data_IF_826288448727
#
_entry.id   IF_826288448727
#
_cell.length_a   1.000
_cell.length_b   1.000
_cell.length_c   1.000
_cell.angle_alpha   90.00
_cell.angle_beta   90.00
_cell.angle_gamma   90.00
#
_symmetry.space_group_name_H-M   'P 1'
#
loop_
_entity.id
_entity.type
_entity.pdbx_description
1 polymer ?
#
# COMPACT_ATOMS: atom_id res chain seq x y z
N UNK A 1 18.98 -21.62 72.26
CA UNK A 1 17.74 -21.82 71.05
C UNK A 1 17.24 -20.29 70.34
N UNK A 2 17.77 -20.01 69.37
CA UNK A 2 17.35 -19.98 68.27
C UNK A 2 16.42 -19.04 67.80
N UNK A 3 18.09 -18.45 66.86
CA UNK A 3 18.05 -17.57 65.03
C UNK A 3 17.55 -16.47 65.02
N UNK A 4 18.21 -15.33 64.58
CA UNK A 4 18.35 -14.86 63.42
C UNK A 4 17.55 -14.60 62.28
N UNK A 5 17.65 -13.64 61.49
CA UNK A 5 17.58 -12.82 59.91
C UNK A 5 16.31 -12.78 59.36
N UNK A 6 16.08 -11.36 58.89
CA UNK A 6 15.96 -10.81 57.34
C UNK A 6 15.61 -11.36 56.33
N UNK A 7 14.53 -11.19 55.79
CA UNK A 7 14.54 -10.78 54.48
C UNK A 7 15.13 -11.49 53.49
N UNK A 8 15.23 -12.42 52.55
CA UNK A 8 15.57 -12.96 51.32
C UNK A 8 14.21 -13.75 50.50
N UNK A 9 14.23 -12.89 49.17
CA UNK A 9 13.49 -13.54 48.08
C UNK A 9 14.15 -14.25 47.60
N UNK A 10 13.76 -15.79 47.28
CA UNK A 10 14.55 -16.58 45.93
C UNK A 10 13.28 -16.33 45.10
N UNK A 11 13.74 -17.02 43.57
CA UNK A 11 14.19 -17.75 43.24
C UNK A 11 14.93 -17.51 41.76
N UNK A 12 16.07 -17.88 41.17
CA UNK A 12 16.05 -19.46 40.11
C UNK A 12 17.49 -19.37 39.71
N UNK A 13 17.90 -21.11 39.72
CA UNK A 13 18.83 -21.96 39.39
C UNK A 13 19.95 -21.46 40.93
N UNK A 14 19.92 -21.98 41.72
CA UNK A 14 20.95 -22.57 42.68
C UNK A 14 21.14 -23.86 42.15
N UNK A 15 22.94 -23.97 41.75
CA UNK A 15 23.48 -25.40 42.04
C UNK A 15 24.02 -25.51 43.09
N UNK A 16 22.90 -26.86 43.55
CA UNK A 16 23.46 -27.26 45.28
C UNK A 16 24.31 -28.04 44.89
N UNK A 17 25.78 -28.16 45.56
CA UNK A 17 26.58 -28.84 45.75
C UNK A 17 26.89 -29.77 47.16
N UNK A 18 27.07 -30.78 46.92
CA UNK A 18 27.28 -31.69 48.53
C UNK A 18 28.20 -31.30 49.07
N UNK A 19 27.99 -31.40 50.71
CA UNK A 19 28.95 -30.25 52.16
C UNK A 19 30.09 -30.42 51.99
N UNK A 20 31.01 -31.48 50.90
CA UNK A 20 32.09 -32.06 51.44
C UNK A 20 33.10 -32.10 50.56
N UNK A 21 33.49 -30.96 49.97
CA UNK A 21 34.41 -30.44 49.17
C UNK A 21 34.76 -28.70 49.41
N UNK A 22 35.29 -28.47 50.57
CA UNK A 22 35.72 -26.73 50.95
C UNK A 22 36.62 -26.31 49.94
N UNK A 23 37.57 -26.82 49.25
CA UNK A 23 38.29 -26.67 47.68
C UNK A 23 37.79 -26.10 46.66
N UNK A 24 36.53 -27.71 46.41
CA UNK A 24 35.83 -26.59 44.96
C UNK A 24 35.13 -25.21 44.79
N UNK A 25 34.64 -25.19 46.03
CA UNK A 25 34.04 -23.61 46.54
C UNK A 25 34.57 -22.49 46.27
N UNK A 26 36.09 -22.83 46.30
CA UNK A 26 37.07 -21.58 46.25
C UNK A 26 37.34 -21.52 44.98
N UNK A 27 37.48 -22.71 44.37
CA UNK A 27 37.72 -22.87 42.92
C UNK A 27 36.65 -22.04 41.99
N UNK A 28 35.72 -22.55 42.32
CA UNK A 28 34.09 -22.65 41.08
C UNK A 28 33.95 -20.42 41.14
N UNK A 29 34.11 -20.28 42.70
CA UNK A 29 33.76 -18.57 42.69
C UNK A 29 34.56 -17.76 42.33
N UNK A 30 36.08 -18.50 42.50
CA UNK A 30 37.35 -17.40 41.92
C UNK A 30 37.31 -17.56 40.50
N UNK A 31 36.88 -18.81 39.86
CA UNK A 31 36.66 -19.16 38.07
C UNK A 31 35.44 -17.96 37.72
N UNK A 32 34.55 -18.26 38.69
CA UNK A 32 33.36 -17.16 38.08
C UNK A 32 33.39 -15.88 37.88
N UNK A 33 34.53 -15.41 38.75
CA UNK A 33 34.74 -13.55 38.99
C UNK A 33 35.69 -13.80 37.82
N UNK A 34 36.55 -14.39 37.82
CA UNK A 34 37.60 -14.17 36.22
C UNK A 34 37.03 -14.76 35.34
N UNK A 35 35.90 -15.31 34.72
CA UNK A 35 35.05 -15.58 34.14
C UNK A 35 34.13 -14.07 33.71
N UNK A 36 33.55 -13.46 34.95
CA UNK A 36 32.86 -12.55 34.82
C UNK A 36 33.52 -10.90 34.35
N UNK A 37 35.16 -10.75 35.07
CA UNK A 37 36.21 -9.58 34.64
C UNK A 37 36.54 -10.05 33.25
N UNK A 38 36.83 -11.39 32.69
CA UNK A 38 36.96 -11.89 31.24
C UNK A 38 35.74 -10.85 30.46
N UNK A 39 34.72 -11.28 30.70
CA UNK A 39 33.77 -10.95 30.19
C UNK A 39 33.21 -9.08 30.18
N UNK A 40 33.61 -8.33 30.94
CA UNK A 40 33.39 -7.19 30.72
C UNK A 40 34.40 -6.73 29.74
N UNK A 41 35.73 -7.50 29.90
CA UNK A 41 36.76 -7.01 28.91
C UNK A 41 36.53 -7.54 27.28
N UNK A 42 35.68 -8.24 26.97
CA UNK A 42 35.77 -8.50 25.49
C UNK A 42 33.93 -7.42 25.04
N UNK A 43 33.95 -7.07 26.12
CA UNK A 43 32.94 -5.98 25.79
C UNK A 43 33.00 -4.57 25.46
N UNK A 44 33.26 -4.43 24.07
CA UNK A 44 33.51 -3.14 23.95
C UNK A 44 32.96 -2.38 24.86
N UNK A 45 33.49 -1.07 25.36
CA UNK A 45 33.27 -0.25 25.83
C UNK A 45 32.43 0.80 24.84
N UNK A 46 31.05 0.55 24.81
CA UNK A 46 30.29 1.41 23.76
C UNK A 46 30.40 2.92 24.60
N UNK A 47 31.77 3.57 23.71
CA UNK A 47 31.77 4.66 24.13
C UNK A 47 30.93 5.37 23.28
N UNK A 48 29.69 5.71 24.41
CA UNK A 48 28.43 6.75 23.67
C UNK A 48 29.38 8.20 24.08
N UNK A 49 30.46 8.33 22.25
CA UNK A 49 30.59 9.61 21.87
C UNK A 49 29.35 10.25 21.53
N UNK A 50 28.17 10.44 22.29
CA UNK A 50 26.88 11.81 22.00
C UNK A 50 28.32 12.68 21.75
N UNK A 51 28.80 12.82 20.39
CA UNK A 51 29.12 13.63 19.13
C UNK A 51 28.05 14.70 19.06
N UNK A 52 27.62 15.72 20.23
CA UNK A 52 26.66 16.72 19.69
C UNK A 52 26.88 17.00 18.30
N UNK A 53 25.46 15.86 18.09
CA UNK A 53 25.00 16.21 16.27
C UNK A 53 25.62 17.88 15.87
N UNK A 54 26.47 18.19 14.79
CA UNK A 54 26.63 18.97 14.59
C UNK A 54 25.47 19.95 13.91
N UNK A 55 25.57 21.21 14.53
CA UNK A 55 24.36 22.26 14.56
C UNK A 55 23.83 22.00 13.06
N UNK A 56 22.65 21.87 12.69
CA UNK A 56 22.29 21.78 11.29
C UNK A 56 21.84 23.12 10.60
N UNK A 57 22.40 24.24 11.62
CA UNK A 57 22.04 25.79 10.98
C UNK A 57 23.63 26.55 10.84
N UNK A 58 23.40 27.04 10.02
CA UNK A 58 25.21 27.56 10.09
C UNK A 58 25.31 28.84 11.61
N UNK A 59 26.28 29.07 11.24
CA UNK A 59 26.42 30.09 12.94
C UNK A 59 25.57 31.65 12.89
N UNK A 60 25.34 31.64 11.37
CA UNK A 60 24.49 33.01 11.24
C UNK A 60 23.14 32.72 11.11
N UNK A 61 22.56 31.63 10.59
CA UNK A 61 21.19 31.41 10.91
C UNK A 61 20.76 31.25 12.22
N UNK A 62 22.15 30.35 13.20
CA UNK A 62 21.47 30.17 14.49
C UNK A 62 21.53 31.39 15.28
N UNK A 63 22.44 32.47 14.66
CA UNK A 63 21.83 33.38 15.58
C UNK A 63 20.97 34.47 14.86
N UNK A 64 20.68 34.21 13.65
CA UNK A 64 19.07 34.44 13.55
C UNK A 64 17.84 34.37 14.51
N UNK A 65 17.90 33.05 14.36
CA UNK A 65 16.92 32.30 15.14
C UNK A 65 16.74 33.11 16.77
N UNK A 66 18.02 32.85 16.99
CA UNK A 66 17.88 33.16 18.76
C UNK A 66 17.60 34.91 18.83
N UNK A 67 18.24 35.79 17.82
CA UNK A 67 17.62 36.89 17.99
C UNK A 67 16.15 37.29 17.40
N UNK A 68 15.56 36.21 16.08
CA UNK A 68 14.39 36.71 15.94
C UNK A 68 13.10 36.05 16.94
N UNK A 69 13.45 35.34 17.54
CA UNK A 69 12.62 34.49 18.67
C UNK A 69 12.12 33.19 18.08
N UNK A 70 10.59 33.03 18.47
CA UNK A 70 9.42 31.63 17.58
C UNK A 70 9.06 32.61 15.74
N UNK A 71 9.35 31.43 15.03
CA UNK A 71 9.14 31.75 13.90
C UNK A 71 7.78 31.62 13.36
N UNK A 72 7.02 32.89 13.26
CA UNK A 72 5.23 33.01 12.77
C UNK A 72 4.82 32.29 11.67
N UNK A 73 4.30 31.56 11.45
CA UNK A 73 3.32 30.65 10.74
C UNK A 73 2.22 31.01 10.74
N UNK A 74 1.76 31.00 9.32
CA UNK A 74 0.34 31.02 9.04
C UNK A 74 -0.34 30.21 8.15
N UNK A 75 -1.30 28.93 8.25
CA UNK A 75 -1.92 28.29 7.74
C UNK A 75 -2.95 28.75 7.10
N UNK A 76 -3.20 28.49 5.75
CA UNK A 76 -4.66 27.95 4.93
C UNK A 76 -5.56 27.74 6.85
N UNK A 77 -6.89 28.60 7.11
CA UNK A 77 -7.63 27.92 7.94
C UNK A 77 -8.27 26.97 7.66
N UNK A 78 -8.68 26.69 6.09
CA UNK A 78 -9.34 25.91 5.49
C UNK A 78 -8.93 25.02 4.07
N UNK A 79 -7.48 24.47 4.51
CA UNK A 79 -7.35 23.66 3.44
C UNK A 79 -6.65 22.16 3.86
N UNK A 80 -7.98 21.54 4.56
CA UNK A 80 -7.40 20.03 4.97
C UNK A 80 -7.42 18.96 4.17
N UNK A 81 -5.94 17.91 4.10
CA UNK A 81 -5.51 17.60 4.71
C UNK A 81 -4.56 18.19 5.15
N UNK A 82 -4.15 19.24 4.37
CA UNK A 82 -2.79 19.79 4.44
C UNK A 82 -2.51 20.47 5.15
N UNK A 83 -3.38 21.69 5.66
CA UNK A 83 -3.49 22.52 7.25
C UNK A 83 -4.71 23.21 7.01
N UNK A 84 -5.46 22.99 7.82
CA UNK A 84 -6.50 23.83 8.51
C UNK A 84 -6.33 24.15 10.69
N UNK A 85 -7.51 25.07 10.65
CA UNK A 85 -7.65 25.15 12.30
C UNK A 85 -8.83 24.27 12.25
N UNK A 86 -8.43 23.21 13.26
CA UNK A 86 -9.41 22.76 14.35
C UNK A 86 -10.40 23.65 14.91
N UNK A 87 -11.86 23.34 15.54
CA UNK A 87 -12.40 24.17 16.19
C UNK A 87 -12.05 24.71 17.34
N UNK A 88 -11.01 24.23 17.83
CA UNK A 88 -10.40 24.92 19.00
C UNK A 88 -8.89 25.74 18.26
N UNK A 89 -9.25 26.70 17.28
CA UNK A 89 -8.71 27.17 17.06
C UNK A 89 -6.94 26.87 17.27
N UNK A 90 -6.45 25.47 17.13
CA UNK A 90 -5.46 24.77 16.59
C UNK A 90 -5.01 24.83 15.11
N UNK A 91 -3.90 24.63 14.29
CA UNK A 91 -3.48 23.98 13.47
C UNK A 91 -3.05 22.29 13.30
N UNK A 92 -3.98 22.15 12.38
CA UNK A 92 -3.57 20.32 12.10
C UNK A 92 -3.77 20.53 11.00
N UNK A 93 -2.69 19.12 10.60
CA UNK A 93 -2.72 18.82 9.09
C UNK A 93 -1.06 18.12 9.19
N UNK A 94 -0.96 17.73 7.41
CA UNK A 94 0.67 17.32 7.19
C UNK A 94 1.09 18.30 7.20
N UNK A 95 1.41 19.58 7.28
CA UNK A 95 1.89 21.03 7.34
C UNK A 95 2.83 21.15 8.53
N UNK A 96 1.25 21.12 9.88
CA UNK A 96 1.70 21.47 11.17
C UNK A 96 2.88 20.26 11.23
N UNK A 97 2.16 19.19 11.50
CA UNK A 97 2.94 17.75 11.84
C UNK A 97 4.30 18.03 11.51
N UNK A 98 4.42 18.33 9.92
CA UNK A 98 5.84 18.20 9.52
C UNK A 98 6.44 19.31 10.23
N UNK A 99 6.23 20.58 9.86
CA UNK A 99 6.93 21.47 10.89
C UNK A 99 7.00 21.41 12.51
N UNK A 100 6.44 20.29 13.24
CA UNK A 100 6.81 20.12 14.36
C UNK A 100 7.87 19.33 14.58
N UNK A 101 8.03 18.34 13.35
CA UNK A 101 9.19 17.66 12.62
C UNK A 101 10.73 18.36 12.46
N UNK A 102 10.46 19.39 11.79
CA UNK A 102 11.60 20.31 11.03
C UNK A 102 11.99 21.10 12.83
N UNK A 103 11.06 21.98 13.53
CA UNK A 103 11.02 22.49 14.42
C UNK A 103 12.59 21.70 15.92
N UNK A 104 11.66 20.55 15.97
CA UNK A 104 12.73 19.37 17.29
C UNK A 104 14.16 19.00 16.04
N UNK A 105 14.32 18.92 14.93
CA UNK A 105 15.48 19.01 14.47
C UNK A 105 16.55 20.14 14.12
N UNK A 106 15.97 21.46 14.32
CA UNK A 106 16.44 22.19 13.88
C UNK A 106 16.78 23.22 15.10
N UNK A 107 16.15 22.68 16.26
CA UNK A 107 15.93 23.47 17.60
C UNK A 107 15.29 24.75 17.64
N UNK A 108 14.42 24.60 16.91
CA UNK A 108 13.35 25.76 16.32
C UNK A 108 11.71 25.92 16.79
N UNK A 109 11.56 26.96 17.39
CA UNK A 109 10.05 26.99 17.75
C UNK A 109 9.44 27.68 16.38
N UNK A 110 8.38 26.57 15.48
CA UNK A 110 7.54 27.29 14.59
C UNK A 110 6.09 27.65 15.47
N UNK A 111 5.38 29.07 15.07
CA UNK A 111 4.68 29.49 16.18
C UNK A 111 3.98 29.61 15.22
N UNK A 112 2.67 28.96 15.17
CA UNK A 112 1.37 29.33 14.34
C UNK A 112 0.53 30.67 14.94
N UNK A 113 0.10 31.60 13.60
CA UNK A 113 -0.59 32.76 13.90
C UNK A 113 -2.16 32.65 12.82
N UNK A 114 -3.10 32.81 13.25
CA UNK A 114 -4.33 32.01 13.03
C UNK A 114 -4.77 33.24 12.62
N UNK A 115 -5.86 32.91 11.23
CA UNK A 115 -6.44 34.19 10.40
C UNK A 115 -7.99 33.06 10.09
N UNK A 116 -8.63 33.94 10.02
CA UNK A 116 -9.83 33.37 9.43
C UNK A 116 -10.03 33.10 8.09
N UNK A 117 -8.94 33.55 7.10
CA UNK A 117 -9.57 33.17 5.37
C UNK A 117 -8.46 33.17 5.33
N UNK A 118 -8.24 32.39 3.67
CA UNK A 118 -6.87 32.43 2.89
C UNK A 118 -6.61 33.80 2.82
N UNK A 119 -7.25 34.72 2.29
CA UNK A 119 -7.23 35.93 2.03
C UNK A 119 -6.42 36.94 3.02
N UNK A 120 -6.94 36.56 4.25
CA UNK A 120 -6.94 37.25 5.05
C UNK A 120 -5.08 37.13 5.85
N UNK A 121 -4.52 35.71 5.34
CA UNK A 121 -3.06 34.87 5.91
C UNK A 121 -2.74 35.88 4.37
N UNK A 122 -2.77 35.38 3.46
CA UNK A 122 -1.89 36.23 2.56
C UNK A 122 -1.92 38.18 3.14
N UNK A 123 -2.63 38.56 2.86
CA UNK A 123 -2.36 40.10 3.63
C UNK A 123 -1.55 40.66 4.77
N UNK A 124 -1.49 38.90 5.52
CA UNK A 124 -1.27 39.30 6.95
C UNK A 124 0.75 38.75 6.86
N UNK A 125 0.68 37.92 5.91
CA UNK A 125 2.67 37.75 5.53
C UNK A 125 3.10 39.09 4.85
N UNK A 126 1.90 39.69 4.15
CA UNK A 126 2.27 40.76 3.08
C UNK A 126 2.77 42.34 3.74
N UNK A 127 1.74 41.84 5.49
CA UNK A 127 1.95 43.39 6.06
C UNK A 127 3.36 42.80 7.34
N UNK A 128 4.04 42.31 7.00
CA UNK A 128 5.40 41.20 8.24
C UNK A 128 4.87 40.97 9.78
N UNK A 129 3.25 40.08 9.48
CA UNK A 129 2.64 40.07 10.79
C UNK A 129 2.72 38.70 11.32
N UNK A 130 3.25 37.88 10.00
CA UNK A 130 3.70 36.37 9.69
C UNK A 130 5.00 36.22 8.85
N UNK A 131 5.71 35.81 9.64
CA UNK A 131 7.49 35.05 8.76
C UNK A 131 7.41 34.28 7.29
N UNK A 132 6.70 33.13 7.35
CA UNK A 132 6.37 32.55 6.14
C UNK A 132 4.54 31.71 6.21
N UNK A 133 4.61 31.33 5.53
CA UNK A 133 3.13 30.72 4.42
C UNK A 133 3.78 29.20 4.58
N UNK A 134 3.03 28.20 4.86
CA UNK A 134 2.61 26.82 4.75
C UNK A 134 2.44 26.13 3.82
N UNK A 135 1.41 26.18 3.17
CA UNK A 135 1.09 25.44 2.01
C UNK A 135 1.02 26.39 0.77
N UNK A 136 1.44 26.72 -0.19
CA UNK A 136 0.84 27.24 -1.36
C UNK A 136 1.42 26.89 -2.51
N UNK A 137 1.08 27.20 -3.60
CA UNK A 137 1.27 27.36 -4.96
C UNK A 137 2.11 28.53 -5.46
N UNK A 138 3.21 28.46 -6.27
CA UNK A 138 4.06 29.92 -6.54
C UNK A 138 3.46 30.06 -7.60
N UNK A 139 3.12 31.75 -7.50
CA UNK A 139 2.51 32.56 -8.75
C UNK A 139 3.54 33.64 -9.22
N UNK A 140 3.38 34.06 -10.03
CA UNK A 140 3.79 35.26 -10.84
C UNK A 140 3.97 36.49 -10.00
N UNK A 141 2.28 36.73 -9.87
CA UNK A 141 1.94 37.53 -8.64
C UNK A 141 3.03 37.50 -7.10
N UNK A 142 2.84 36.24 -6.87
CA UNK A 142 3.38 36.03 -5.29
C UNK A 142 4.87 36.43 -5.40
N UNK A 143 5.75 35.73 -6.19
CA UNK A 143 6.93 36.18 -6.19
C UNK A 143 7.69 37.33 -6.38
N UNK A 144 6.44 38.03 -6.83
CA UNK A 144 7.04 39.94 -6.32
C UNK A 144 7.05 39.95 -4.75
N UNK A 145 6.16 38.93 -4.03
CA UNK A 145 6.68 39.34 -2.07
C UNK A 145 7.06 38.07 -1.47
N UNK A 146 7.13 36.72 -2.04
CA UNK A 146 7.96 35.60 -1.24
C UNK A 146 8.99 34.92 -2.11
N UNK A 147 9.96 34.41 -1.79
CA UNK A 147 10.39 33.44 -2.06
C UNK A 147 9.50 32.04 -1.32
N UNK A 148 10.42 31.05 -2.26
CA UNK A 148 9.82 29.59 -2.22
C UNK A 148 10.49 28.80 -1.94
N UNK A 149 10.58 27.85 -0.96
CA UNK A 149 11.57 26.81 -1.10
C UNK A 149 10.86 25.25 -2.02
N UNK A 150 11.80 24.46 -1.71
CA UNK A 150 11.50 23.48 -3.02
C UNK A 150 9.83 22.75 -2.78
N UNK A 151 9.46 22.01 -3.07
CA UNK A 151 7.80 22.00 -3.44
C UNK A 151 7.71 20.16 -2.34
N UNK A 152 7.05 20.38 -1.37
CA UNK A 152 6.86 18.87 -0.30
C UNK A 152 5.96 18.48 -0.60
N UNK A 153 5.04 19.07 -1.28
CA UNK A 153 3.83 18.09 -1.55
C UNK A 153 2.96 18.11 -2.90
N UNK A 154 2.02 17.79 -3.25
CA UNK A 154 1.12 18.05 -4.91
C UNK A 154 0.20 17.80 -4.46
N UNK A 155 -0.94 18.03 -5.33
CA UNK A 155 -2.18 18.04 -4.75
C UNK A 155 -3.11 17.83 -6.79
N UNK A 156 -3.44 16.91 -6.69
CA UNK A 156 -4.15 16.75 -8.12
C UNK A 156 -5.81 17.57 -8.08
N UNK A 157 -5.89 18.80 -8.88
CA UNK A 157 -7.23 19.02 -9.35
C UNK A 157 -8.13 18.60 -10.00
N UNK A 158 -9.46 18.46 -9.83
CA UNK A 158 -10.60 17.59 -10.13
C UNK A 158 -12.07 17.91 -10.31
N UNK A 159 -12.70 18.11 -11.20
CA UNK A 159 -14.23 18.62 -10.83
C UNK A 159 -14.82 18.10 -9.81
N UNK A 160 -15.62 18.94 -9.13
CA UNK A 160 -16.41 18.24 -7.87
C UNK A 160 -18.15 18.76 -9.03
N UNK A 161 -19.07 18.56 -9.01
CA UNK A 161 -20.25 18.18 -10.15
C UNK A 161 -21.40 17.68 -9.53
N UNK A 162 -22.40 18.10 -9.53
CA UNK A 162 -23.80 17.25 -8.75
C UNK A 162 -23.89 15.76 -9.92
N UNK A 163 -24.50 15.12 -9.33
CA UNK A 163 -24.62 13.75 -9.93
C UNK A 163 -25.77 13.51 -11.10
N UNK A 164 -26.71 14.67 -10.91
CA UNK A 164 -27.63 14.69 -11.81
C UNK A 164 -27.55 15.27 -12.92
N UNK A 165 -28.01 14.90 -14.35
CA UNK A 165 -27.74 14.64 -15.89
C UNK A 165 -27.47 15.72 -16.39
N UNK A 166 -26.68 15.54 -17.30
CA UNK A 166 -25.90 17.12 -17.63
C UNK A 166 -24.98 17.72 -17.03
N UNK A 167 -23.95 17.36 -16.09
CA UNK A 167 -22.79 17.76 -15.62
C UNK A 167 -21.82 17.80 -16.43
N UNK A 168 -20.38 18.82 -16.56
CA UNK A 168 -19.53 18.63 -17.20
C UNK A 168 -18.13 16.93 -17.36
N UNK A 169 -17.94 16.53 -17.77
CA UNK A 169 -17.12 15.38 -17.29
C UNK A 169 -15.36 15.98 -17.73
N UNK A 170 -15.45 17.25 -18.50
CA UNK A 170 -13.80 18.07 -18.36
C UNK A 170 -13.96 18.94 -18.33
N UNK A 171 -12.79 20.18 -18.05
CA UNK A 171 -12.40 21.37 -18.08
C UNK A 171 -12.77 22.27 -19.28
N UNK A 172 -12.79 21.37 -20.70
CA UNK A 172 -13.26 22.16 -21.22
C UNK A 172 -14.82 22.23 -21.75
N UNK A 173 -15.59 21.33 -21.30
CA UNK A 173 -16.94 21.38 -21.14
C UNK A 173 -17.75 22.33 -20.61
N UNK A 174 -16.79 22.94 -19.69
CA UNK A 174 -17.36 23.94 -18.81
C UNK A 174 -17.94 25.29 -19.57
N UNK A 175 -17.13 26.13 -20.19
CA UNK A 175 -17.79 26.78 -21.62
C UNK A 175 -18.62 28.15 -20.68
N UNK A 176 -19.62 28.46 -21.15
CA UNK A 176 -20.44 29.38 -20.13
C UNK A 176 -21.39 28.97 -18.82
N UNK A 177 -20.77 27.87 -18.26
CA UNK A 177 -21.53 27.31 -16.90
C UNK A 177 -21.00 28.30 -15.79
N UNK A 178 -21.41 28.04 -15.15
CA UNK A 178 -20.61 28.58 -13.91
C UNK A 178 -19.79 27.27 -13.22
N UNK A 179 -18.08 27.27 -12.92
CA UNK A 179 -17.49 27.20 -12.38
C UNK A 179 -16.80 27.71 -11.19
N UNK A 180 -17.61 26.92 -10.22
CA UNK A 180 -16.37 27.96 -8.80
C UNK A 180 -14.99 27.58 -8.73
N UNK A 181 -14.35 28.51 -7.85
CA UNK A 181 -12.82 28.66 -7.82
C UNK A 181 -12.58 29.08 -6.40
N UNK A 182 -11.56 28.58 -5.60
CA UNK A 182 -11.71 29.57 -4.45
C UNK A 182 -10.96 30.68 -4.19
N UNK A 183 -11.69 31.93 -3.85
CA UNK A 183 -10.53 33.35 -4.27
C UNK A 183 -8.95 32.91 -3.52
N UNK A 184 -7.99 33.37 -4.87
CA UNK A 184 -6.72 33.68 -4.40
C UNK A 184 -5.91 32.30 -4.29
N UNK A 185 -6.48 31.75 -4.23
CA UNK A 185 -5.96 30.09 -5.19
C UNK A 185 -5.09 30.21 -5.71
N UNK A 186 -3.73 29.43 -5.93
CA UNK A 186 -3.03 29.56 -7.18
C UNK A 186 -3.40 28.61 -8.16
N UNK A 187 -4.34 27.81 -8.55
CA UNK A 187 -5.46 27.36 -9.27
C UNK A 187 -6.04 28.82 -10.50
N UNK A 188 -6.39 29.65 -9.77
CA UNK A 188 -7.24 31.04 -10.67
C UNK A 188 -5.81 31.13 -11.40
N UNK A 189 -4.66 31.55 -11.19
CA UNK A 189 -3.60 31.72 -12.42
C UNK A 189 -3.41 30.93 -13.08
N UNK A 190 -3.55 29.21 -13.38
CA UNK A 190 -3.42 28.69 -14.40
C UNK A 190 -4.29 28.49 -15.21
N UNK A 191 -5.64 28.65 -14.53
CA UNK A 191 -6.98 28.70 -15.25
C UNK A 191 -7.28 30.11 -15.98
N UNK A 192 -6.85 31.18 -15.34
CA UNK A 192 -7.02 32.30 -16.30
C UNK A 192 -6.02 32.16 -17.44
N UNK A 193 -4.20 31.44 -17.28
CA UNK A 193 -3.63 31.53 -18.61
C UNK A 193 -4.06 30.36 -19.35
N UNK A 194 -4.92 29.08 -18.87
CA UNK A 194 -4.48 28.36 -19.73
C UNK A 194 -6.18 28.08 -20.20
N UNK A 195 -6.62 28.10 -19.86
CA UNK A 195 -8.54 28.75 -20.05
C UNK A 195 -9.40 29.96 -20.12
N UNK A 196 -8.88 30.58 -20.84
CA UNK A 196 -9.07 32.41 -20.41
C UNK A 196 -10.43 32.90 -20.87
N UNK A 197 -11.16 31.68 -21.70
CA UNK A 197 -12.78 32.11 -21.96
C UNK A 197 -13.41 31.33 -21.09
N UNK A 198 -12.74 30.78 -19.73
CA UNK A 198 -13.53 30.16 -18.66
C UNK A 198 -13.61 31.33 -17.83
N UNK A 199 -14.92 31.75 -17.21
CA UNK A 199 -14.87 33.27 -16.45
C UNK A 199 -15.38 32.41 -15.16
N UNK A 200 -14.39 32.20 -14.13
CA UNK A 200 -14.89 31.43 -13.22
C UNK A 200 -15.64 32.44 -11.70
N UNK A 201 -16.36 31.61 -11.14
CA UNK A 201 -17.13 32.20 -9.76
C UNK A 201 -16.26 32.29 -8.44
N UNK A 202 -15.51 32.80 -7.93
CA UNK A 202 -14.86 33.28 -6.83
C UNK A 202 -15.73 32.99 -5.69
N UNK A 203 -15.74 32.12 -4.71
CA UNK A 203 -16.39 31.48 -3.81
C UNK A 203 -15.29 31.54 -2.51
N UNK A 204 -15.84 31.95 -1.44
CA UNK A 204 -14.67 32.36 -0.33
C UNK A 204 -14.17 31.38 0.14
N UNK A 205 -14.73 29.83 0.02
CA UNK A 205 -13.75 28.54 0.59
C UNK A 205 -14.76 27.23 -0.27
N UNK A 206 -13.53 26.52 -0.39
CA UNK A 206 -14.24 25.11 -0.75
C UNK A 206 -15.65 24.75 -0.27
N UNK A 207 -15.86 24.94 1.18
CA UNK A 207 -17.23 24.23 1.35
C UNK A 207 -18.44 25.02 1.17
N UNK A 208 -18.37 26.10 0.99
CA UNK A 208 -19.22 27.20 0.45
C UNK A 208 -19.10 26.70 -1.01
N UNK A 209 -18.09 26.64 -1.57
CA UNK A 209 -18.26 26.35 -3.30
C UNK A 209 -19.18 24.56 -3.59
N UNK A 210 -18.42 23.58 -2.40
CA UNK A 210 -19.52 22.62 -2.57
C UNK A 210 -20.49 22.68 -2.28
N UNK A 211 -21.36 23.15 -1.45
CA UNK A 211 -22.68 23.65 -0.95
C UNK A 211 -23.64 23.86 -2.37
N UNK A 212 -22.75 25.33 -2.70
CA UNK A 212 -23.07 26.07 -3.94
C UNK A 212 -23.12 24.79 -5.04
N UNK A 213 -22.29 24.29 -5.58
CA UNK A 213 -22.93 22.37 -6.15
C UNK A 213 -23.41 22.26 -6.06
N UNK A 214 -23.86 21.58 -5.06
CA UNK A 214 -24.87 20.69 -4.26
C UNK A 214 -26.69 21.39 -4.77
N UNK A 215 -26.77 22.60 -4.46
CA UNK A 215 -27.55 23.37 -4.37
C UNK A 215 -27.76 24.11 -5.62
N UNK A 216 -26.91 23.90 -6.88
CA UNK A 216 -27.47 24.25 -8.59
C UNK A 216 -26.83 25.46 -8.64
N UNK A 217 -26.27 26.68 -7.83
CA UNK A 217 -25.85 27.71 -7.82
C UNK A 217 -24.57 27.15 -8.58
N UNK A 218 -23.60 26.49 -8.47
CA UNK A 218 -22.73 26.68 -8.97
C UNK A 218 -22.58 25.27 -10.71
N UNK A 219 -22.12 24.69 -11.35
CA UNK A 219 -22.43 23.84 -12.53
C UNK A 219 -21.25 22.93 -11.85
N UNK A 220 -19.94 23.53 -11.66
CA UNK A 220 -18.90 22.37 -11.02
C UNK A 220 -18.20 23.69 -10.07
N UNK A 221 -17.37 22.62 -9.40
CA UNK A 221 -16.30 23.45 -8.34
C UNK A 221 -14.72 22.61 -8.74
N UNK A 222 -14.14 23.49 -9.12
CA UNK A 222 -12.27 23.31 -9.78
C UNK A 222 -11.65 23.00 -8.27
N UNK A 223 -11.01 22.00 -7.50
CA UNK A 223 -10.77 21.89 -6.04
C UNK A 223 -9.93 20.42 -6.00
N UNK A 224 -8.65 20.62 -5.03
CA UNK A 224 -7.37 19.49 -5.43
C UNK A 224 -8.69 18.03 -4.80
N UNK A 225 -8.55 17.00 -4.88
CA UNK A 225 -9.03 16.02 -4.56
C UNK A 225 -9.08 15.27 -3.08
N UNK A 226 -7.80 15.55 -2.71
CA UNK A 226 -7.97 15.55 -0.98
C UNK A 226 -8.81 16.44 -0.52
N UNK A 227 -8.80 17.78 -0.51
CA UNK A 227 -9.91 18.77 -0.09
C UNK A 227 -11.61 18.50 -0.16
N UNK A 228 -11.59 18.81 -1.37
CA UNK A 228 -13.03 18.41 -2.09
C UNK A 228 -13.54 17.11 -0.97
N UNK A 229 -13.29 15.61 -1.67
CA UNK A 229 -13.41 14.49 -1.06
C UNK A 229 -13.93 14.36 0.17
N UNK A 230 -12.30 15.26 1.43
CA UNK A 230 -13.04 15.40 2.45
C UNK A 230 -14.13 16.06 2.94
N UNK A 231 -13.96 17.18 2.54
CA UNK A 231 -15.33 18.21 2.70
C UNK A 231 -17.00 17.61 2.11
N UNK A 232 -16.78 16.56 1.39
CA UNK A 232 -18.17 15.97 0.67
C UNK A 232 -18.11 15.08 1.57
N UNK A 233 -17.65 14.59 2.30
CA UNK A 233 -17.80 13.22 3.09
C UNK A 233 -18.24 13.70 4.62
N UNK A 234 -17.67 14.66 5.13
CA UNK A 234 -18.08 15.83 6.51
C UNK A 234 -18.94 15.87 5.76
N UNK A 235 -19.51 16.82 5.12
CA UNK A 235 -20.91 17.51 5.06
C UNK A 235 -21.61 16.74 4.47
N UNK A 236 -22.01 15.39 4.49
CA UNK A 236 -22.64 14.65 4.18
C UNK A 236 -23.40 14.91 2.60
N UNK A 237 -22.73 15.69 1.88
CA UNK A 237 -23.08 15.90 0.21
C UNK A 237 -23.10 14.59 -0.66
N UNK A 238 -24.41 14.16 -0.91
CA UNK A 238 -24.54 12.87 -1.19
C UNK A 238 -24.88 13.09 -2.56
N UNK A 239 -25.44 14.23 -3.25
CA UNK A 239 -25.89 14.31 -4.68
C UNK A 239 -24.60 15.04 -5.06
N UNK A 240 -23.24 14.87 -5.02
CA UNK A 240 -21.99 15.73 -5.73
C UNK A 240 -21.21 14.15 -5.88
N UNK A 241 -20.66 14.38 -7.25
CA UNK A 241 -19.70 13.50 -7.61
C UNK A 241 -18.22 14.05 -8.11
N UNK A 242 -17.52 13.35 -7.93
CA UNK A 242 -15.91 14.01 -8.08
C UNK A 242 -15.71 13.21 -9.46
N UNK A 243 -15.54 14.21 -10.70
CA UNK A 243 -15.20 13.46 -12.06
C UNK A 243 -13.78 13.36 -11.99
N UNK A 244 -13.64 11.80 -12.66
CA UNK A 244 -12.37 10.95 -12.68
C UNK A 244 -10.86 11.55 -13.32
N UNK A 245 -10.96 12.67 -13.55
CA UNK A 245 -10.02 13.28 -14.86
C UNK A 245 -9.23 14.17 -13.95
N UNK A 246 -8.13 13.61 -14.06
CA UNK A 246 -6.69 14.61 -13.57
C UNK A 246 -6.86 15.82 -14.06
N UNK A 247 -7.69 17.24 -14.23
CA UNK A 247 -6.73 18.42 -14.66
C UNK A 247 -5.66 18.69 -14.59
N UNK A 248 -5.42 19.26 -13.57
CA UNK A 248 -3.61 19.41 -13.48
C UNK A 248 -3.17 19.49 -11.76
N UNK A 249 -1.85 19.30 -11.69
CA UNK A 249 -1.51 19.32 -11.01
C UNK A 249 -0.54 20.47 -9.69
N UNK A 250 -0.99 20.90 -8.69
CA UNK A 250 -0.19 21.93 -8.48
C UNK A 250 1.17 21.62 -7.07
N UNK A 251 2.11 21.79 -7.43
CA UNK A 251 3.13 21.96 -6.84
C UNK A 251 2.74 22.99 -5.12
N UNK A 252 3.13 22.54 -3.99
CA UNK A 252 3.23 23.10 -2.92
C UNK A 252 4.41 23.46 -2.11
N UNK A 253 4.50 24.61 -2.12
CA UNK A 253 5.96 25.38 -1.50
C UNK A 253 5.85 25.78 0.10
N UNK A 254 6.49 26.25 0.94
CA UNK A 254 6.75 27.17 1.80
C UNK A 254 7.03 28.85 1.24
N UNK A 255 6.08 29.93 1.54
CA UNK A 255 6.52 30.86 1.13
C UNK A 255 6.94 31.69 2.30
N UNK A 256 8.09 31.96 2.48
CA UNK A 256 8.77 33.17 3.22
C UNK A 256 8.76 34.47 2.70
N UNK A 257 8.79 36.07 3.13
CA UNK A 257 8.98 37.39 2.92
C UNK A 257 10.06 37.39 2.24
N UNK A 258 10.58 37.80 1.10
CA UNK A 258 11.24 38.37 -0.17
C UNK A 258 12.44 39.00 0.52
N UNK A 259 12.22 39.74 1.83
CA UNK A 259 13.60 40.38 2.22
C UNK A 259 13.85 39.21 3.42
N UNK A 260 13.58 38.24 3.80
CA UNK A 260 14.16 37.43 4.69
C UNK A 260 14.82 36.06 4.03
N UNK A 261 16.11 36.36 2.97
CA UNK A 261 16.55 34.88 2.85
C UNK A 261 17.32 34.03 3.20
N UNK A 262 17.99 34.14 4.49
CA UNK A 262 18.18 33.57 5.54
C UNK A 262 17.09 32.97 6.12
N UNK A 263 15.74 33.00 6.65
CA UNK A 263 14.76 32.89 6.82
C UNK A 263 13.85 31.38 6.01
N UNK A 264 14.27 31.60 4.74
CA UNK A 264 14.27 30.68 3.49
C UNK A 264 15.58 30.02 3.58
N UNK A 265 16.04 29.79 3.79
CA UNK A 265 17.47 29.22 4.47
C UNK A 265 17.48 28.02 5.30
N UNK A 266 16.74 28.44 6.36
CA UNK A 266 16.04 27.93 7.71
C UNK A 266 15.09 26.75 7.29
N UNK A 267 14.10 27.45 6.84
CA UNK A 267 12.97 26.13 6.37
C UNK A 267 13.63 25.35 4.76
N UNK A 268 13.93 26.13 4.19
CA UNK A 268 14.72 24.80 3.51
C UNK A 268 15.65 23.69 3.79
N UNK A 269 16.76 23.93 5.22
CA UNK A 269 17.34 23.20 5.72
C UNK A 269 16.21 21.89 6.24
N UNK A 270 15.41 22.88 7.10
CA UNK A 270 14.15 21.85 8.12
C UNK A 270 13.61 20.75 6.77
N UNK A 271 12.92 21.40 5.74
CA UNK A 271 12.44 20.61 4.63
C UNK A 271 13.43 19.32 4.19
N UNK A 272 15.08 19.49 4.23
CA UNK A 272 15.95 18.48 4.00
C UNK A 272 16.01 18.02 4.56
N UNK A 273 15.79 18.19 5.60
CA UNK A 273 15.61 17.33 7.54
C UNK A 273 14.77 15.92 7.49
N UNK A 274 13.40 16.15 6.34
CA UNK A 274 13.04 15.49 6.96
C UNK A 274 13.16 14.16 6.51
N UNK A 275 13.00 12.95 6.23
CA UNK A 275 12.73 11.75 6.13
C UNK A 275 11.90 11.42 5.09
N UNK A 276 12.03 10.50 4.16
CA UNK A 276 10.98 9.72 3.60
C UNK A 276 9.75 8.95 4.54
N UNK A 277 10.18 8.50 5.29
CA UNK A 277 9.31 8.33 6.48
C UNK A 277 8.46 8.77 6.93
N UNK A 278 9.11 10.18 7.35
CA UNK A 278 8.65 11.02 8.23
C UNK A 278 7.64 11.55 7.48
N UNK A 279 7.65 12.25 5.74
CA UNK A 279 6.97 12.41 5.22
C UNK A 279 5.48 11.91 5.01
N UNK A 280 5.83 10.38 4.81
CA UNK A 280 5.08 9.46 4.39
C UNK A 280 4.06 9.31 5.72
N UNK A 281 4.61 9.27 6.69
CA UNK A 281 4.07 8.68 8.29
C UNK A 281 2.48 9.87 8.33
N UNK A 282 3.48 11.57 8.29
CA UNK A 282 2.48 12.71 8.05
C UNK A 282 1.30 12.55 7.21
N UNK A 283 1.75 12.28 6.07
CA UNK A 283 0.66 12.50 5.10
C UNK A 283 -0.85 10.98 5.03
N UNK A 284 0.12 10.21 5.54
CA UNK A 284 -0.81 8.86 5.98
C UNK A 284 -1.81 8.98 6.38
N UNK A 285 -1.39 9.76 7.90
CA UNK A 285 -2.26 9.72 9.19
C UNK A 285 -3.33 10.77 8.61
N UNK A 286 -3.40 11.78 7.98
CA UNK A 286 -4.11 12.58 7.57
C UNK A 286 -5.07 12.60 6.58
N UNK A 287 -4.59 11.45 5.41
CA UNK A 287 -5.07 11.39 4.61
C UNK A 287 -6.00 10.42 4.84
N UNK A 288 -6.10 9.21 4.83
CA UNK A 288 -6.19 7.95 5.68
C UNK A 288 -6.38 7.25 4.52
N UNK A 289 -4.91 7.28 3.43
CA UNK A 289 -5.00 6.63 2.40
C UNK A 289 -3.16 6.34 2.18
N UNK A 290 -2.84 5.78 2.07
CA UNK A 290 -1.16 4.90 1.44
C UNK A 290 -0.84 5.05 0.28
N UNK A 291 -0.85 6.08 -0.04
CA UNK A 291 0.28 6.84 -1.64
C UNK A 291 1.01 6.22 -1.37
N UNK A 292 2.32 6.19 -0.11
CA UNK A 292 3.53 5.73 -0.47
C UNK A 292 3.63 3.82 -0.98
N UNK A 293 2.61 3.60 -1.13
CA UNK A 293 2.64 1.73 -1.79
C UNK A 293 2.53 2.34 -3.03
N UNK A 294 3.49 1.84 -3.88
CA UNK A 294 3.48 1.29 -5.74
C UNK A 294 2.62 1.04 -5.42
N UNK A 295 1.51 1.50 -6.80
CA UNK A 295 0.55 -0.11 -7.40
C UNK A 295 0.61 -0.98 -6.73
N UNK A 296 -0.40 -2.21 -6.40
CA UNK A 296 0.25 -3.19 -6.30
C UNK A 296 0.94 -4.35 -7.87
N UNK A 297 2.33 -3.92 -7.84
CA UNK A 297 2.94 -4.54 -8.61
C UNK A 297 2.31 -6.13 -8.23
N UNK A 298 2.04 -7.00 -8.90
CA UNK A 298 2.05 -8.34 -8.80
C UNK A 298 3.02 -8.90 -8.70
N UNK A 299 3.49 -9.12 -7.59
CA UNK A 299 4.41 -9.88 -6.94
C UNK A 299 5.69 -10.09 -7.95
N UNK A 300 6.97 -10.02 -7.98
CA UNK A 300 7.43 -11.15 -9.21
C UNK A 300 7.57 -12.49 -8.74
N UNK A 301 6.71 -13.08 -7.87
CA UNK A 301 6.43 -13.83 -7.04
C UNK A 301 5.37 -14.65 -8.06
N UNK A 302 3.77 -13.60 -7.79
CA UNK A 302 3.11 -14.30 -8.11
C UNK A 302 2.91 -14.13 -10.15
N UNK A 303 3.83 -13.04 -10.71
CA UNK A 303 4.11 -13.57 -12.18
C UNK A 303 4.59 -14.82 -12.75
N UNK A 304 5.88 -15.04 -11.58
CA UNK A 304 6.59 -16.03 -12.26
C UNK A 304 5.73 -16.99 -11.85
N UNK A 305 4.96 -17.63 -10.86
CA UNK A 305 4.07 -17.88 -10.65
C UNK A 305 2.82 -18.47 -11.59
N UNK A 306 2.46 -17.88 -12.06
CA UNK A 306 1.44 -17.85 -13.39
C UNK A 306 2.02 -18.01 -14.77
N UNK A 307 3.33 -17.64 -14.90
CA UNK A 307 4.04 -18.37 -15.84
C UNK A 307 4.57 -19.83 -15.70
N UNK A 308 4.77 -20.14 -14.65
CA UNK A 308 5.35 -21.56 -14.20
C UNK A 308 3.83 -22.37 -14.64
N UNK A 309 2.87 -21.95 -13.97
CA UNK A 309 1.46 -22.28 -14.34
C UNK A 309 0.91 -22.61 -15.59
N UNK A 310 1.24 -21.21 -16.75
CA UNK A 310 1.10 -21.48 -18.24
C UNK A 310 1.63 -22.50 -19.12
N UNK A 311 3.23 -22.53 -18.53
CA UNK A 311 4.19 -23.14 -18.93
C UNK A 311 3.98 -24.93 -18.34
N UNK A 312 3.36 -25.17 -17.90
CA UNK A 312 2.99 -26.33 -16.93
C UNK A 312 1.55 -26.93 -17.65
N UNK A 313 0.25 -25.97 -17.78
CA UNK A 313 -0.77 -26.29 -18.92
C UNK A 313 -0.14 -26.55 -20.50
N UNK A 314 0.61 -25.68 -20.74
CA UNK A 314 1.28 -26.02 -22.12
C UNK A 314 2.32 -27.44 -21.83
N UNK A 315 2.91 -27.66 -21.62
CA UNK A 315 3.27 -28.79 -21.21
C UNK A 315 2.42 -30.26 -21.30
N UNK A 316 1.69 -30.06 -20.01
CA UNK A 316 0.71 -31.16 -20.10
C UNK A 316 -0.54 -31.50 -21.52
N UNK A 317 -0.72 -29.92 -22.22
CA UNK A 317 -1.63 -30.27 -23.49
C UNK A 317 -0.23 -30.92 -24.35
N UNK A 318 0.65 -30.42 -24.58
CA UNK A 318 1.33 -30.95 -25.39
C UNK A 318 1.33 -32.94 -25.06
N UNK A 319 1.46 -33.04 -23.72
CA UNK A 319 1.73 -34.48 -23.24
C UNK A 319 0.12 -35.02 -23.55
N UNK A 320 -0.57 -34.82 -23.19
CA UNK A 320 -2.21 -34.99 -23.70
C UNK A 320 -2.26 -35.41 -25.09
N UNK A 321 -2.15 -34.45 -25.77
CA UNK A 321 -1.73 -34.54 -27.07
C UNK A 321 -0.88 -35.50 -27.92
N UNK A 322 0.24 -35.98 -27.43
CA UNK A 322 1.58 -36.61 -27.95
C UNK A 322 0.71 -38.08 -27.36
N UNK A 323 0.33 -38.46 -26.08
CA UNK A 323 0.18 -39.70 -25.34
C UNK A 323 -1.25 -39.65 -26.48
N UNK A 324 -2.33 -39.12 -26.73
CA UNK A 324 -3.47 -39.45 -27.54
C UNK A 324 -2.67 -39.89 -28.83
N UNK A 325 -2.26 -39.24 -29.49
CA UNK A 325 -1.37 -39.89 -30.37
C UNK A 325 -0.74 -41.38 -29.99
N UNK A 326 0.22 -41.64 -29.27
CA UNK A 326 0.76 -42.72 -29.15
C UNK A 326 -0.42 -44.32 -28.81
N UNK A 327 -1.39 -43.55 -27.97
CA UNK A 327 -2.71 -44.50 -27.58
C UNK A 327 -3.15 -44.96 -28.97
N UNK A 328 -3.82 -43.87 -29.86
CA UNK A 328 -3.97 -44.62 -30.72
C UNK A 328 -2.84 -44.89 -32.11
N UNK A 329 -1.84 -45.33 -32.42
CA UNK A 329 -1.04 -46.31 -32.69
C UNK A 329 -0.63 -47.09 -32.21
N UNK A 330 -0.95 -47.50 -30.72
CA UNK A 330 -0.67 -48.82 -30.14
C UNK A 330 -2.53 -49.39 -30.51
N UNK A 331 -3.46 -48.88 -30.50
CA UNK A 331 -4.57 -49.49 -30.68
C UNK A 331 -4.62 -49.79 -32.06
N UNK A 332 -3.99 -49.13 -33.35
CA UNK A 332 -4.23 -49.29 -34.42
C UNK A 332 -3.61 -50.44 -34.71
N UNK A 333 -2.24 -50.75 -34.25
CA UNK A 333 -0.91 -51.48 -34.19
C UNK A 333 -1.99 -53.29 -33.23
N UNK A 334 -2.48 -53.05 -32.68
CA UNK A 334 -3.42 -54.27 -31.83
C UNK A 334 -4.63 -54.36 -32.83
N UNK A 335 -4.89 -53.77 -33.17
CA UNK A 335 -6.34 -54.16 -34.74
C UNK A 335 -5.68 -54.81 -35.38
N UNK A 336 -4.81 -54.11 -36.30
CA UNK A 336 -4.24 -54.48 -37.68
C UNK A 336 -3.01 -56.09 -37.11
N UNK A 337 -3.09 -56.25 -35.98
CA UNK A 337 -2.24 -57.51 -35.66
C UNK A 337 -3.29 -58.85 -35.69
N UNK A 338 -4.91 -58.65 -35.20
CA UNK A 338 -5.88 -59.33 -34.84
C UNK A 338 -6.26 -59.75 -36.40
N UNK A 339 -6.23 -58.42 -37.10
CA UNK A 339 -6.99 -58.66 -38.77
C UNK A 339 -5.56 -60.17 -39.27
N UNK A 340 -4.50 -59.86 -39.11
CA UNK A 340 -3.78 -60.56 -39.93
C UNK A 340 -3.86 -61.57 -39.26
N UNK A 341 -3.98 -62.22 -37.81
CA UNK A 341 -4.41 -63.41 -37.15
C UNK A 341 -5.59 -64.08 -38.02
N UNK A 342 -6.62 -62.95 -37.28
CA UNK A 342 -7.92 -63.56 -38.60
C UNK A 342 -7.29 -63.96 -40.13
N UNK A 343 -6.79 -63.29 -40.53
CA UNK A 343 -6.78 -63.70 -42.04
C UNK A 343 -5.67 -65.27 -42.19
N UNK A 344 -4.89 -64.97 -41.35
CA UNK A 344 -3.92 -66.63 -41.32
C UNK A 344 -4.78 -67.32 -40.91
N UNK A 345 -5.87 -67.60 -39.64
CA UNK A 345 -6.62 -68.70 -39.34
C UNK A 345 -7.71 -69.15 -40.96
N UNK A 346 -7.78 -68.08 -41.26
CA UNK A 346 -9.19 -67.93 -42.79
C UNK A 346 -8.32 -69.02 -43.88
N UNK A 347 -6.71 -68.12 -44.02
CA UNK A 347 -5.77 -68.68 -45.36
C UNK A 347 -5.82 -70.11 -44.86
N UNK A 348 -5.10 -70.78 -43.45
CA UNK A 348 -4.82 -71.81 -43.31
C UNK A 348 -5.26 -72.85 -42.83
N UNK A 349 -6.77 -72.98 -44.09
CA UNK A 349 -7.82 -73.98 -43.88
C UNK A 349 -7.75 -74.99 -45.09
N UNK A 350 -6.19 -74.80 -45.70
CA UNK A 350 -5.46 -75.86 -46.83
C UNK A 350 -4.58 -76.98 -45.91
N UNK A 351 -5.75 -78.00 -46.02
CA UNK A 351 -5.55 -79.30 -45.51
C UNK A 351 -4.39 -79.69 -44.62
N UNK A 352 -4.24 -80.09 -43.72
CA UNK A 352 -3.49 -80.96 -42.56
C UNK A 352 -4.24 -82.68 -43.04
N UNK A 353 -3.50 -83.33 -44.27
CA UNK A 353 -3.84 -84.60 -44.43
C UNK A 353 -2.98 -85.61 -42.95
N UNK A 354 -4.05 -86.07 -42.07
CA UNK A 354 -3.00 -87.31 -41.37
C UNK A 354 -3.71 -88.91 -42.33
N UNK A 355 -2.68 -88.95 -42.78
CA UNK A 355 -3.22 -90.96 -43.09
C UNK A 355 -2.63 -92.00 -41.39
N UNK A 356 -4.58 -91.95 -41.77
CA UNK A 356 -5.01 -93.26 -40.79
C UNK A 356 -4.89 -94.35 -40.87
N UNK A 357 -4.22 -95.36 -41.13
CA UNK A 357 -4.88 -96.66 -41.93
C UNK A 357 -6.16 -97.43 -41.07
N UNK A 358 -6.56 -97.63 -42.24
CA UNK A 358 -8.04 -98.35 -41.52
C UNK A 358 -8.14 -100.00 -40.96
N UNK A 359 -8.77 -100.43 -39.79
CA UNK A 359 -8.81 -101.91 -39.25
C UNK A 359 -10.05 -101.98 -39.42
N UNK A 360 -10.96 -102.81 -39.32
CA UNK A 360 -12.12 -103.35 -40.07
C UNK A 360 -13.11 -103.77 -38.35
N UNK A 361 -14.54 -103.09 -38.21
CA UNK A 361 -15.82 -102.79 -37.91
C UNK A 361 -15.99 -104.50 -37.70
N UNK A 362 -16.31 -104.93 -36.56
CA UNK A 362 -17.74 -105.63 -36.09
C UNK A 362 -18.40 -105.90 -34.82
N UNK A 363 -19.38 -105.04 -34.26
CA UNK A 363 -20.44 -105.46 -34.31
C UNK A 363 -20.80 -106.45 -32.80
N UNK A 364 -21.33 -106.49 -31.94
CA UNK A 364 -22.77 -106.69 -31.66
C UNK A 364 -22.81 -106.18 -30.25
N UNK A 365 -23.97 -106.13 -29.59
CA UNK A 365 -25.20 -106.65 -27.82
C UNK A 365 -24.50 -105.85 -26.95
N UNK A 366 -26.05 -105.18 -26.42
CA UNK A 366 -26.46 -105.94 -24.85
C UNK A 366 -25.26 -105.02 -23.76
N UNK A 367 -26.33 -104.18 -23.04
CA UNK A 367 -27.10 -104.45 -21.58
C UNK A 367 -26.86 -103.39 -21.26
N UNK A 368 -28.05 -102.77 -20.33
CA UNK A 368 -28.93 -102.13 -19.24
C UNK A 368 -28.61 -100.98 -18.55
N UNK A 369 -29.67 -100.25 -18.30
CA UNK A 369 -30.45 -99.55 -17.30
C UNK A 369 -29.54 -98.78 -16.24
N UNK A 370 -30.08 -97.99 -16.14
CA UNK A 370 -30.73 -97.46 -14.56
C UNK A 370 -31.28 -96.29 -14.67
N UNK A 371 -32.36 -95.54 -14.23
CA UNK A 371 -33.04 -94.73 -13.76
C UNK A 371 -32.64 -93.13 -13.23
N UNK A 372 -32.96 -91.77 -13.74
CA UNK A 372 -33.82 -91.21 -13.15
C UNK A 372 -33.60 -89.91 -12.08
N UNK A 373 -33.61 -88.92 -12.37
CA UNK A 373 -34.47 -87.77 -12.42
C UNK A 373 -34.72 -86.95 -10.80
N UNK A 374 -35.14 -85.26 -11.04
CA UNK A 374 -34.20 -84.35 -10.61
C UNK A 374 -34.39 -83.91 -9.00
N UNK A 375 -34.21 -82.29 -8.82
CA UNK A 375 -35.60 -81.32 -8.86
C UNK A 375 -35.51 -80.29 -7.94
N UNK A 376 -35.56 -79.00 -8.41
CA UNK A 376 -36.21 -77.68 -7.34
C UNK A 376 -34.93 -76.57 -7.58
N UNK A 377 -35.12 -75.18 -7.85
CA UNK A 377 -36.37 -74.85 -8.39
C UNK A 377 -36.70 -73.22 -7.42
N UNK A 378 -37.05 -72.57 -8.45
CA UNK A 378 -37.43 -70.71 -8.22
C UNK A 378 -36.89 -70.05 -7.32
N UNK A 379 -37.05 -68.94 -7.80
CA UNK A 379 -37.75 -67.83 -7.47
C UNK A 379 -38.07 -66.69 -6.22
N UNK A 380 -37.60 -65.64 -6.01
CA UNK A 380 -37.46 -64.63 -6.17
C UNK A 380 -37.70 -63.21 -5.20
N UNK A 381 -37.66 -62.29 -5.25
CA UNK A 381 -37.84 -60.85 -5.22
C UNK A 381 -38.21 -60.07 -3.97
N UNK A 382 -37.79 -58.94 -3.80
CA UNK A 382 -38.35 -57.94 -2.64
C UNK A 382 -37.30 -56.85 -2.67
N UNK A 383 -37.01 -55.48 -3.76
CA UNK A 383 -37.78 -54.50 -3.11
C UNK A 383 -36.57 -53.59 -2.57
N UNK A 384 -36.32 -52.70 -3.44
CA UNK A 384 -36.61 -51.53 -3.68
C UNK A 384 -36.76 -50.41 -2.24
N UNK A 385 -35.11 -49.01 -2.36
CA UNK A 385 -35.48 -48.01 -2.26
C UNK A 385 -34.40 -47.33 -2.94
#
# INVERSE_FOLDING_TARGET
>A
MGKCFRTIRAPLFGFSVPKENSILRSFLSKALLVGLLLVAAIFPRVEQDAGAAADPLTPEERAFVVAHGPIRYAPDPLFPPFEFLDPSGVARGITPDLLAIMGKKLGVEFRTVAYPTWSGVLEAVKRGKVDFLGTLTRTPEREGFLLFSAPYLSAPYVLFVRQDGGAPETIEDMGSRRLGVVKNYGINTWLSSMHPNIHPVGVEDTATGLTMVATGQLDALLETLPVGARIVRERSLTNIRIVPRHIYTLPQHFGVLKGEPLLLSIVQKGLDSLTETERSEAFVRWSGQDFSRPPPVISPLLRNALLVLVAAAVLSGVWIVTLRRSVRRATQALRRSEERYQELFENANDIIYTQIPKCPRKSSARGRKISQVPLWGSQGRGSST
#
